data_IF_105861210722
#
_entry.id   IF_105861210722
#
_cell.length_a   1.000
_cell.length_b   1.000
_cell.length_c   1.000
_cell.angle_alpha   90.00
_cell.angle_beta   90.00
_cell.angle_gamma   90.00
#
_symmetry.space_group_name_H-M   'P 1'
#
loop_
_entity.id
_entity.type
_entity.pdbx_description
1 polymer ?
#
# COMPACT_ATOMS: atom_id res chain seq x y z
N UNK A 1 9.09 3.83 -11.30
CA UNK A 1 9.92 3.42 -9.78
C UNK A 1 8.98 4.17 -8.81
N UNK A 2 8.70 5.64 -8.76
CA UNK A 2 8.15 6.31 -7.57
C UNK A 2 6.97 5.58 -7.17
N UNK A 3 5.67 5.56 -7.84
CA UNK A 3 4.56 5.02 -7.72
C UNK A 3 5.00 3.56 -7.08
N UNK A 4 5.95 2.60 -7.37
CA UNK A 4 5.60 1.14 -6.58
C UNK A 4 6.65 1.59 -5.51
N UNK A 5 7.25 2.43 -4.94
CA UNK A 5 8.25 2.98 -3.69
C UNK A 5 6.57 3.69 -2.82
N UNK A 6 5.59 4.39 -3.59
CA UNK A 6 4.72 4.50 -2.90
C UNK A 6 3.72 3.61 -2.13
N UNK A 7 3.67 2.60 -3.70
CA UNK A 7 2.86 1.74 -3.16
C UNK A 7 3.09 0.91 -1.73
N UNK A 8 4.38 0.31 -1.49
CA UNK A 8 4.79 -0.07 -0.64
C UNK A 8 4.75 0.43 0.78
N UNK A 9 5.36 1.79 0.15
CA UNK A 9 5.02 2.83 1.48
C UNK A 9 3.05 2.50 2.60
N UNK A 10 2.76 2.85 1.28
CA UNK A 10 1.36 2.54 1.57
C UNK A 10 0.84 1.45 2.33
N UNK A 11 1.28 0.24 1.46
CA UNK A 11 1.22 -1.08 2.10
C UNK A 11 1.48 -1.19 3.59
N UNK A 12 3.09 -0.91 3.99
CA UNK A 12 3.39 -0.50 5.61
C UNK A 12 2.97 0.33 6.60
N UNK A 13 2.36 0.97 5.64
CA UNK A 13 1.43 2.19 6.99
C UNK A 13 0.22 1.26 7.30
N UNK A 14 -0.35 0.75 5.82
CA UNK A 14 -1.73 -0.04 6.23
C UNK A 14 -1.40 -0.99 7.30
N UNK A 15 -0.54 -1.97 6.61
CA UNK A 15 -0.47 -3.31 7.69
C UNK A 15 -0.39 -2.97 9.05
N UNK A 16 0.68 -1.57 9.60
CA UNK A 16 0.74 -1.16 10.66
C UNK A 16 0.02 -0.50 11.78
N UNK A 17 -0.99 -0.03 10.86
CA UNK A 17 -1.93 0.53 10.86
C UNK A 17 -3.26 -0.21 11.97
N UNK A 18 -3.50 -1.42 10.53
CA UNK A 18 -3.86 -2.18 11.02
C UNK A 18 -3.85 -2.84 12.29
N UNK A 19 -2.66 -3.47 12.51
CA UNK A 19 -1.81 -4.44 13.59
C UNK A 19 -2.40 -3.28 14.84
N UNK A 20 -2.06 -2.03 14.67
CA UNK A 20 -2.38 -0.98 16.24
C UNK A 20 -3.84 -0.96 16.56
N UNK A 21 -4.51 -0.69 15.25
CA UNK A 21 -5.87 -1.04 15.51
C UNK A 21 -6.29 -2.21 16.54
N UNK A 22 -5.99 -3.47 15.61
CA UNK A 22 -6.26 -4.89 16.50
C UNK A 22 -5.89 -4.37 17.59
N UNK A 23 -4.32 -4.43 17.90
CA UNK A 23 -4.17 -4.34 19.42
C UNK A 23 -4.74 -3.29 20.52
N UNK A 24 -4.92 -2.41 19.92
CA UNK A 24 -5.79 -1.00 20.91
C UNK A 24 -6.98 -2.01 20.92
N UNK A 25 -7.96 -2.37 20.11
CA UNK A 25 -9.17 -2.91 20.05
C UNK A 25 -9.46 -3.84 21.20
N UNK A 26 -8.19 -4.90 21.22
CA UNK A 26 -8.02 -6.06 21.98
C UNK A 26 -7.75 -6.01 23.55
N UNK A 27 -6.69 -5.30 23.38
CA UNK A 27 -5.90 -4.80 24.99
C UNK A 27 -6.26 -3.48 25.49
N UNK A 28 -6.71 -2.37 24.70
CA UNK A 28 -6.65 -0.91 24.99
C UNK A 28 -7.51 -0.60 26.40
N UNK A 29 -8.51 -1.80 26.92
CA UNK A 29 -9.44 -1.75 28.28
C UNK A 29 -8.98 -2.42 29.27
N UNK A 30 -8.04 -3.43 28.90
CA UNK A 30 -7.68 -4.22 29.76
C UNK A 30 -6.79 -3.92 31.07
N UNK A 31 -6.47 -4.20 32.46
CA UNK A 31 -5.83 -4.86 33.02
C UNK A 31 -4.50 -4.23 33.11
N UNK A 32 -4.06 -3.53 33.40
CA UNK A 32 -2.70 -3.62 33.29
C UNK A 32 -1.70 -3.24 31.95
N UNK A 33 -2.14 -2.95 31.06
CA UNK A 33 -2.14 -2.77 30.01
C UNK A 33 -1.39 -1.00 29.06
N UNK A 34 -2.57 -0.33 29.99
CA UNK A 34 -2.18 1.41 29.85
C UNK A 34 -2.75 2.15 31.10
N UNK A 35 -1.87 2.93 31.44
CA UNK A 35 -2.71 3.87 32.95
C UNK A 35 -3.78 4.17 32.23
N UNK A 36 -5.07 4.57 33.20
CA UNK A 36 -6.24 5.08 33.06
C UNK A 36 -7.16 4.07 31.92
N UNK A 37 -6.71 2.43 32.10
CA UNK A 37 -7.35 2.02 30.57
C UNK A 37 -8.98 1.69 30.45
N UNK A 38 -9.91 2.41 31.79
CA UNK A 38 -10.71 2.17 32.14
C UNK A 38 -11.24 3.19 31.34
N UNK A 39 -10.51 4.10 31.13
CA UNK A 39 -11.04 5.50 29.88
C UNK A 39 -11.43 5.55 28.39
N UNK A 40 -10.51 4.15 28.06
CA UNK A 40 -9.95 4.01 26.50
C UNK A 40 -11.18 3.04 25.87
N UNK A 41 -12.40 4.39 25.96
CA UNK A 41 -13.20 4.30 24.93
C UNK A 41 -13.13 4.09 23.33
N UNK A 42 -13.41 3.27 22.47
CA UNK A 42 -13.24 3.58 20.71
C UNK A 42 -14.09 4.41 20.75
N UNK A 43 -13.37 5.83 20.55
CA UNK A 43 -14.08 6.85 20.02
C UNK A 43 -13.68 6.91 18.81
N UNK A 44 -14.28 8.16 18.41
CA UNK A 44 -14.16 8.55 16.92
C UNK A 44 -12.76 9.02 16.41
N UNK A 45 -11.13 9.29 17.17
CA UNK A 45 -10.19 8.97 16.72
C UNK A 45 -9.69 7.62 16.55
N UNK A 46 -10.21 6.32 16.91
CA UNK A 46 -10.26 4.96 16.90
C UNK A 46 -10.99 4.54 15.83
N UNK A 47 -12.21 4.77 16.21
CA UNK A 47 -12.94 4.95 13.90
C UNK A 47 -11.74 5.51 13.14
N UNK A 48 -11.73 6.50 13.17
CA UNK A 48 -10.78 7.25 12.09
C UNK A 48 -9.42 6.34 11.88
N UNK A 49 -9.23 6.11 12.66
CA UNK A 49 -7.48 5.17 12.96
C UNK A 49 -7.95 3.72 12.05
N UNK A 50 -9.09 3.31 12.21
CA UNK A 50 -9.92 1.45 11.37
C UNK A 50 -9.78 2.35 9.79
N UNK A 51 -10.56 3.59 9.60
CA UNK A 51 -10.99 3.96 8.30
C UNK A 51 -9.25 4.39 7.58
N UNK A 52 -8.48 4.98 8.24
CA UNK A 52 -7.62 5.18 7.81
C UNK A 52 -6.17 4.14 7.37
N UNK A 53 -6.17 3.20 8.12
CA UNK A 53 -5.56 2.30 7.72
C UNK A 53 -6.46 1.02 6.54
N UNK A 54 -7.17 1.27 6.54
CA UNK A 54 -8.26 0.23 5.81
C UNK A 54 -7.87 1.18 3.82
N UNK A 55 -7.99 2.35 4.06
CA UNK A 55 -7.73 3.84 3.39
C UNK A 55 -5.89 3.17 2.88
N UNK A 56 -5.22 3.33 3.67
CA UNK A 56 -3.76 2.79 2.98
C UNK A 56 -3.87 1.89 2.39
N UNK A 57 -4.30 0.60 2.56
CA UNK A 57 -4.37 -0.75 1.63
C UNK A 57 -4.47 -0.60 0.64
N UNK A 58 -5.80 -0.16 0.10
CA UNK A 58 -6.65 0.51 -0.81
C UNK A 58 -5.77 1.08 -1.72
N UNK A 59 -5.06 1.94 -1.18
CA UNK A 59 -4.06 2.74 -2.03
C UNK A 59 -2.89 2.45 -2.12
N UNK A 60 -2.50 1.47 -1.32
CA UNK A 60 -1.11 0.65 -1.75
C UNK A 60 -1.76 -0.19 -2.60
N UNK A 61 -2.91 -1.07 -2.89
CA UNK A 61 -3.53 -1.98 -4.06
C UNK A 61 -3.54 -1.53 -5.33
N UNK A 62 -3.88 -0.48 -5.10
CA UNK A 62 -4.22 0.74 -6.43
C UNK A 62 -2.86 1.02 -6.86
N UNK A 63 -1.67 1.56 -6.27
CA UNK A 63 -0.59 2.06 -6.84
C UNK A 63 0.17 0.74 -7.06
N UNK A 64 0.63 -0.28 -6.36
CA UNK A 64 1.46 -1.53 -6.88
C UNK A 64 0.68 -2.03 -8.18
N UNK A 65 -0.71 -2.20 -8.08
CA UNK A 65 -1.50 -2.57 -9.81
C UNK A 65 -1.39 -1.28 -10.84
N UNK A 66 -1.09 -0.13 -10.93
CA UNK A 66 -0.95 0.91 -11.86
C UNK A 66 0.66 0.66 -11.98
N UNK A 67 1.66 0.17 -10.68
CA UNK A 67 2.75 0.17 -11.09
C UNK A 67 2.97 -0.76 -12.07
N UNK A 68 2.29 -2.05 -11.70
CA UNK A 68 2.43 -3.79 -12.75
C UNK A 68 1.86 -3.08 -13.89
N UNK A 69 0.92 -2.49 -13.90
CA UNK A 69 0.76 -2.18 -15.72
C UNK A 69 1.45 -1.13 -16.30
N UNK A 70 2.23 0.03 -15.78
CA UNK A 70 3.25 0.69 -16.25
C UNK A 70 4.49 -0.22 -16.69
N UNK A 71 4.68 -1.08 -15.51
CA UNK A 71 5.90 -2.32 -16.29
C UNK A 71 5.90 -2.80 -17.35
N UNK A 72 4.39 -3.73 -17.25
CA UNK A 72 3.95 -4.22 -18.39
C UNK A 72 3.84 -3.09 -19.88
N UNK A 73 3.56 -2.22 -20.01
CA UNK A 73 3.13 -1.40 -21.55
C UNK A 73 5.05 -0.63 -21.48
N UNK A 74 5.75 -0.45 -20.76
CA UNK A 74 7.16 -0.16 -21.31
C UNK A 74 7.99 -1.44 -21.48
N UNK A 75 7.60 -2.77 -21.23
CA UNK A 75 8.37 -3.59 -21.67
C UNK A 75 8.02 -4.13 -23.29
N UNK A 76 6.85 -3.77 -23.49
CA UNK A 76 6.09 -4.10 -24.51
C UNK A 76 6.27 -2.60 -25.60
N UNK A 77 6.88 -1.48 -25.08
CA UNK A 77 7.58 -0.91 -26.04
C UNK A 77 8.95 -0.54 -26.55
N UNK A 78 9.56 -1.22 -25.87
CA UNK A 78 10.75 -1.74 -25.35
C UNK A 78 11.23 -2.67 -26.30
N UNK A 79 10.09 -3.91 -26.34
CA UNK A 79 10.06 -5.21 -27.74
C UNK A 79 9.56 -4.63 -28.88
N UNK A 80 8.66 -4.14 -28.89
CA UNK A 80 8.34 -3.35 -29.90
C UNK A 80 9.75 -2.19 -31.04
N UNK A 81 10.08 -1.31 -29.88
CA UNK A 81 11.44 -0.94 -30.51
C UNK A 81 12.46 -1.74 -31.29
N UNK A 82 12.65 -2.49 -30.49
CA UNK A 82 13.84 -3.75 -30.61
C UNK A 82 13.71 -4.39 -31.69
N UNK A 83 12.59 -4.44 -32.32
CA UNK A 83 11.88 -5.69 -33.34
C UNK A 83 12.13 -4.91 -34.20
N UNK A 84 11.53 -3.01 -34.50
CA UNK A 84 11.86 -2.55 -35.66
C UNK A 84 13.28 -2.33 -36.07
N UNK A 85 14.00 -1.61 -35.01
CA UNK A 85 15.54 -1.93 -35.46
C UNK A 85 16.15 -3.16 -35.87
N UNK A 86 15.62 -4.44 -35.35
CA UNK A 86 16.21 -5.50 -36.20
C UNK A 86 15.58 -5.65 -37.45
N UNK A 87 14.25 -5.25 -37.66
CA UNK A 87 13.70 -5.17 -39.18
C UNK A 87 14.75 -3.81 -40.29
N UNK A 88 14.65 -3.05 -39.57
CA UNK A 88 16.12 -2.18 -40.11
C UNK A 88 17.02 -2.93 -40.93
N UNK A 89 18.00 -3.43 -39.65
CA UNK A 89 19.40 -3.83 -40.03
C UNK A 89 18.96 -5.00 -40.96
N UNK A 90 18.20 -5.42 -41.10
CA UNK A 90 17.67 -6.86 -41.87
C UNK A 90 17.70 -6.42 -43.63
N UNK A 91 17.59 -4.95 -43.67
CA UNK A 91 17.22 -4.76 -45.13
C UNK A 91 18.07 -3.72 -45.83
N UNK A 92 19.06 -3.13 -44.89
CA UNK A 92 20.20 -2.30 -45.15
C UNK A 92 21.20 -3.36 -45.88
#
# INVERSE_FOLDING_TARGET
MIIRVIGFLMFGAGISGVIAVIVFASLGNTDGWMPDHANNYLGWSFGLGVVGAIACLVTAALFLTEANIQLKKRKRLKESQARFEMEHESKA
#
